data_IF_717259138442
#
_entry.id   IF_717259138442
#
_cell.length_a   1.000
_cell.length_b   1.000
_cell.length_c   1.000
_cell.angle_alpha   90.00
_cell.angle_beta   90.00
_cell.angle_gamma   90.00
#
_symmetry.space_group_name_H-M   'P 1'
#
loop_
_entity.id
_entity.type
_entity.pdbx_description
1 polymer ?
#
# COMPACT_ATOMS: atom_id res chain seq x y z
N UNK A 1 4.94 -48.61 48.55
CA UNK A 1 6.09 -47.87 47.56
C UNK A 1 5.46 -46.60 46.90
N UNK A 2 5.44 -45.44 47.62
CA UNK A 2 6.76 -44.87 48.24
C UNK A 2 7.82 -44.63 47.52
N UNK A 3 8.63 -43.72 47.53
CA UNK A 3 8.76 -42.31 48.27
C UNK A 3 9.41 -40.72 47.37
N UNK A 4 9.00 -39.93 47.65
CA UNK A 4 8.86 -38.85 48.77
C UNK A 4 10.16 -38.87 49.58
N UNK A 5 10.51 -37.67 49.72
CA UNK A 5 10.80 -36.21 49.40
C UNK A 5 12.04 -35.33 48.58
N UNK A 6 12.08 -34.04 48.42
CA UNK A 6 11.78 -32.79 49.54
C UNK A 6 12.02 -31.58 48.10
N UNK A 7 11.60 -30.60 48.42
CA UNK A 7 12.78 -29.56 47.78
C UNK A 7 13.31 -28.63 49.25
N UNK A 8 14.58 -28.02 48.52
CA UNK A 8 14.91 -26.54 49.09
C UNK A 8 15.59 -26.28 48.50
N UNK A 9 15.73 -24.37 48.58
CA UNK A 9 16.48 -23.97 49.34
C UNK A 9 18.09 -23.44 49.30
N UNK A 10 18.78 -22.45 49.06
CA UNK A 10 18.62 -21.23 49.16
C UNK A 10 19.64 -20.39 49.10
N UNK A 11 19.71 -18.65 48.07
CA UNK A 11 20.06 -17.66 48.38
C UNK A 11 21.94 -17.26 48.42
N UNK A 12 21.82 -16.00 48.38
CA UNK A 12 22.86 -15.08 48.33
C UNK A 12 24.52 -15.45 47.93
N UNK A 13 25.48 -14.58 47.38
CA UNK A 13 25.90 -13.62 47.55
C UNK A 13 25.73 -12.15 46.75
N UNK A 14 26.44 -11.00 47.30
CA UNK A 14 26.54 -9.93 46.89
C UNK A 14 27.92 -9.34 47.22
N UNK A 15 28.60 -8.79 46.80
CA UNK A 15 29.81 -7.61 46.64
C UNK A 15 29.62 -7.11 44.71
N UNK A 16 29.64 -6.05 44.88
CA UNK A 16 29.92 -4.52 45.69
C UNK A 16 31.49 -4.40 45.21
N UNK A 17 31.63 -3.60 44.04
CA UNK A 17 33.03 -2.61 44.26
C UNK A 17 32.66 -0.94 43.83
N UNK A 18 33.03 -0.39 44.55
CA UNK A 18 32.81 1.36 44.39
C UNK A 18 34.18 1.99 44.34
N UNK A 19 33.85 3.27 43.65
CA UNK A 19 34.99 4.21 43.05
C UNK A 19 35.61 4.02 42.40
N UNK A 20 36.38 4.73 41.43
CA UNK A 20 36.89 5.90 41.05
C UNK A 20 36.53 6.87 39.90
N UNK A 21 36.22 7.75 39.30
CA UNK A 21 35.53 8.84 39.47
C UNK A 21 37.03 9.70 39.53
N UNK A 22 37.30 10.51 38.13
CA UNK A 22 38.32 11.59 38.60
C UNK A 22 39.26 11.64 37.06
N UNK A 23 39.10 11.70 35.68
CA UNK A 23 39.45 12.55 34.94
C UNK A 23 38.36 12.73 33.81
N UNK A 24 38.56 14.01 33.06
CA UNK A 24 38.07 14.51 32.20
C UNK A 24 38.73 15.17 31.02
N UNK A 25 38.27 15.80 30.06
CA UNK A 25 37.06 15.54 29.61
C UNK A 25 37.24 16.34 27.73
N UNK A 26 36.85 15.49 26.89
CA UNK A 26 36.98 15.80 25.47
C UNK A 26 35.76 15.14 24.38
N UNK A 27 34.30 15.94 24.64
CA UNK A 27 33.64 15.80 23.63
C UNK A 27 32.67 16.68 23.62
N UNK A 28 32.42 17.88 24.29
CA UNK A 28 31.13 18.79 24.26
C UNK A 28 32.32 20.43 23.52
N UNK A 29 32.43 20.11 22.34
CA UNK A 29 32.74 20.84 21.33
C UNK A 29 32.20 20.62 20.02
N UNK A 30 31.36 19.79 19.78
CA UNK A 30 31.02 19.63 18.20
C UNK A 30 29.68 20.07 17.82
N UNK A 31 28.89 20.40 18.76
CA UNK A 31 27.45 20.50 18.93
C UNK A 31 27.08 22.08 18.50
N UNK A 32 28.26 22.79 19.00
CA UNK A 32 27.79 24.20 18.85
C UNK A 32 27.85 25.05 17.08
N UNK A 33 28.54 24.61 16.54
CA UNK A 33 28.85 24.15 15.03
C UNK A 33 28.26 23.99 14.26
N UNK A 34 27.11 23.31 14.61
CA UNK A 34 25.71 22.51 13.93
C UNK A 34 24.78 23.30 13.68
N UNK A 35 24.35 24.08 14.68
CA UNK A 35 23.75 25.25 14.94
C UNK A 35 23.50 26.77 13.88
N UNK A 36 25.03 27.28 13.62
CA UNK A 36 25.40 28.01 13.20
C UNK A 36 25.38 28.21 11.89
N UNK A 37 25.67 26.73 11.59
CA UNK A 37 24.97 26.15 9.62
C UNK A 37 23.61 26.14 9.12
N UNK A 38 23.05 25.56 10.51
CA UNK A 38 21.58 26.47 10.38
C UNK A 38 20.95 27.39 9.85
N UNK A 39 21.28 28.21 10.95
CA UNK A 39 20.81 29.49 10.39
C UNK A 39 21.11 30.01 8.85
N UNK A 40 22.13 29.68 8.41
CA UNK A 40 22.55 30.21 7.57
C UNK A 40 22.11 29.86 6.07
N UNK A 41 21.22 28.77 6.12
CA UNK A 41 20.22 28.16 5.45
C UNK A 41 18.98 28.84 4.88
N UNK A 42 18.68 29.19 6.64
CA UNK A 42 17.19 30.38 6.26
C UNK A 42 17.34 31.74 5.61
N UNK A 43 18.66 32.11 5.98
CA UNK A 43 18.91 33.41 5.17
C UNK A 43 19.24 33.26 3.67
N UNK A 44 19.37 32.26 3.38
CA UNK A 44 19.69 32.04 2.16
C UNK A 44 18.33 31.86 1.20
N UNK A 45 17.43 30.92 1.90
CA UNK A 45 15.71 30.89 1.34
C UNK A 45 15.40 31.93 1.09
N UNK A 46 15.26 33.28 1.89
CA UNK A 46 14.63 34.13 1.78
C UNK A 46 15.32 34.82 1.20
N UNK A 47 16.37 34.96 0.76
CA UNK A 47 16.84 35.50 -0.33
C UNK A 47 16.83 35.16 -1.46
N UNK A 48 16.48 34.00 -2.03
CA UNK A 48 15.69 33.09 -3.03
C UNK A 48 14.00 34.13 -3.59
N UNK A 49 13.18 34.06 -2.69
CA UNK A 49 12.41 35.08 -3.07
C UNK A 49 12.41 36.41 -3.08
N UNK A 50 13.30 37.31 -2.55
CA UNK A 50 13.68 38.44 -2.73
C UNK A 50 14.25 38.88 -4.36
N UNK A 51 15.32 37.73 -4.70
CA UNK A 51 15.88 37.75 -5.86
C UNK A 51 14.67 37.01 -7.00
N UNK A 52 13.72 36.28 -6.67
CA UNK A 52 12.39 35.84 -7.74
C UNK A 52 11.73 37.92 -8.21
N UNK A 53 11.45 38.54 -6.93
CA UNK A 53 10.64 39.58 -7.35
C UNK A 53 11.54 40.79 -7.86
N UNK A 54 12.73 40.52 -7.82
CA UNK A 54 13.82 41.54 -8.10
C UNK A 54 13.96 41.18 -9.63
N UNK A 55 14.04 40.04 -10.06
CA UNK A 55 13.88 39.64 -11.43
C UNK A 55 12.52 39.62 -11.96
N UNK A 56 11.74 39.09 -11.42
CA UNK A 56 10.52 39.87 -12.26
C UNK A 56 10.43 41.28 -12.40
N UNK A 57 10.69 42.30 -11.32
CA UNK A 57 10.48 43.68 -11.67
C UNK A 57 11.27 44.17 -12.45
N UNK A 58 12.65 43.36 -13.13
CA UNK A 58 13.62 43.70 -14.10
C UNK A 58 13.38 43.25 -15.48
N UNK A 59 11.91 42.28 -15.68
CA UNK A 59 11.83 41.70 -16.73
C UNK A 59 10.17 43.16 -17.27
N UNK A 60 10.31 43.88 -18.41
CA UNK A 60 9.59 44.71 -19.11
C UNK A 60 8.18 43.54 -19.02
N UNK A 61 7.31 45.07 -18.68
CA UNK A 61 5.85 44.07 -18.83
C UNK A 61 5.26 43.92 -20.83
N UNK A 62 5.30 43.03 -20.94
CA UNK A 62 4.94 42.63 -22.31
C UNK A 62 3.87 43.53 -22.55
N UNK A 63 4.15 44.05 -23.86
CA UNK A 63 2.85 44.92 -24.81
C UNK A 63 1.59 44.02 -24.72
N UNK A 64 0.36 44.79 -25.18
CA UNK A 64 -1.02 44.39 -25.36
C UNK A 64 -0.48 43.24 -26.72
N UNK A 65 0.31 43.80 -27.86
CA UNK A 65 0.22 42.80 -28.85
C UNK A 65 1.79 41.25 -28.25
N UNK A 66 2.46 41.34 -27.69
CA UNK A 66 3.07 40.35 -27.12
C UNK A 66 2.14 39.67 -26.31
N UNK A 67 1.60 39.94 -25.59
CA UNK A 67 0.54 39.54 -24.90
C UNK A 67 -0.66 38.85 -25.86
N UNK A 68 -1.13 39.57 -26.98
CA UNK A 68 -2.03 38.57 -27.90
C UNK A 68 -1.28 37.73 -28.48
N UNK A 69 0.25 38.23 -29.02
CA UNK A 69 1.33 37.03 -29.59
C UNK A 69 1.35 35.38 -28.63
N UNK A 70 1.22 35.79 -27.92
CA UNK A 70 2.03 34.61 -26.44
C UNK A 70 0.63 34.22 -26.31
N UNK A 71 -0.84 34.33 -26.40
CA UNK A 71 -2.26 33.81 -26.28
C UNK A 71 -2.77 33.36 -27.57
N UNK A 72 -2.37 33.58 -28.52
CA UNK A 72 -2.38 32.77 -30.16
C UNK A 72 -0.99 31.69 -30.09
N UNK A 73 -0.07 32.19 -29.65
CA UNK A 73 0.98 30.87 -29.80
C UNK A 73 0.51 29.65 -28.68
N UNK A 74 -0.20 29.97 -27.43
CA UNK A 74 -0.27 29.40 -26.55
C UNK A 74 -1.63 28.32 -27.22
N UNK A 75 -2.44 29.00 -27.93
CA UNK A 75 -3.80 28.36 -28.44
C UNK A 75 -3.14 27.83 -30.18
N UNK A 76 -2.11 27.91 -30.20
CA UNK A 76 -1.15 27.23 -31.34
C UNK A 76 -1.09 25.99 -31.14
N UNK A 77 0.04 26.11 -30.03
CA UNK A 77 0.24 24.57 -29.04
C UNK A 77 -0.71 24.09 -28.51
N UNK A 78 -1.86 24.57 -28.09
CA UNK A 78 -3.14 24.27 -27.51
C UNK A 78 -3.67 23.28 -28.28
N UNK A 79 -3.31 23.41 -30.06
CA UNK A 79 -4.24 23.13 -31.12
C UNK A 79 -3.43 21.66 -31.82
N UNK A 80 -2.15 22.03 -31.80
CA UNK A 80 -0.79 21.42 -32.44
C UNK A 80 -0.85 20.52 -31.41
N UNK A 81 -0.84 20.23 -30.06
CA UNK A 81 -0.77 19.43 -28.60
C UNK A 81 -2.33 18.67 -29.11
N UNK A 82 -2.22 17.68 -29.87
CA UNK A 82 -3.46 16.71 -30.19
C UNK A 82 -2.87 15.17 -30.06
N UNK A 83 -1.76 15.29 -30.02
CA UNK A 83 -1.30 13.91 -29.35
C UNK A 83 -2.44 13.71 -27.72
N UNK A 84 -3.00 12.51 -28.29
CA UNK A 84 -4.59 12.18 -27.83
C UNK A 84 -3.72 11.52 -26.40
N UNK A 85 -3.84 12.26 -25.18
CA UNK A 85 -3.37 12.11 -24.06
C UNK A 85 -3.26 10.93 -23.90
N UNK A 86 -2.85 9.56 -23.37
CA UNK A 86 -2.85 8.36 -22.80
C UNK A 86 -4.10 7.78 -22.39
N UNK A 87 -4.85 7.55 -22.97
CA UNK A 87 -6.31 6.85 -22.41
C UNK A 87 -6.11 5.72 -21.28
N UNK A 88 -5.94 5.84 -20.13
CA UNK A 88 -5.35 4.67 -19.67
C UNK A 88 -6.95 4.38 -19.70
N UNK A 89 -6.87 2.76 -19.30
CA UNK A 89 -8.12 2.18 -19.32
C UNK A 89 -8.75 2.33 -18.10
N UNK A 90 -10.20 2.35 -18.06
CA UNK A 90 -11.04 2.51 -16.83
C UNK A 90 -10.37 1.15 -16.10
N UNK A 91 -10.33 0.02 -16.14
CA UNK A 91 -10.23 -1.08 -15.51
C UNK A 91 -8.86 -2.24 -16.25
N UNK A 92 -7.90 -1.89 -16.25
CA UNK A 92 -6.59 -2.15 -16.69
C UNK A 92 -6.63 -3.83 -16.89
N UNK A 93 -6.75 -4.49 -15.76
CA UNK A 93 -7.12 -5.86 -15.28
C UNK A 93 -8.08 -6.18 -15.72
N UNK A 94 -9.39 -6.20 -15.84
CA UNK A 94 -10.56 -6.26 -16.17
C UNK A 94 -10.28 -6.06 -17.82
N UNK A 95 -8.96 -5.56 -18.45
CA UNK A 95 -9.31 -5.81 -20.05
C UNK A 95 -8.02 -6.59 -20.41
N UNK A 96 -7.03 -6.33 -18.98
CA UNK A 96 -5.56 -7.81 -19.77
C UNK A 96 -6.52 -9.10 -19.42
N UNK A 97 -7.22 -9.50 -18.70
CA UNK A 97 -8.37 -10.64 -18.45
C UNK A 97 -8.97 -10.92 -19.80
N UNK A 98 -9.23 -9.91 -20.33
CA UNK A 98 -10.07 -10.53 -21.86
C UNK A 98 -8.87 -10.79 -22.70
N UNK A 99 -8.07 -10.24 -22.76
CA UNK A 99 -6.73 -9.97 -24.15
C UNK A 99 -5.93 -11.33 -23.94
N UNK A 100 -5.98 -12.00 -22.95
CA UNK A 100 -5.41 -13.28 -22.51
C UNK A 100 -6.39 -13.89 -22.41
N UNK A 101 -7.77 -14.18 -22.41
CA UNK A 101 -8.82 -15.06 -22.11
C UNK A 101 -8.83 -15.73 -20.55
N UNK A 102 -8.45 -14.68 -20.36
CA UNK A 102 -8.58 -15.92 -18.73
C UNK A 102 -10.07 -16.17 -17.84
N UNK A 103 -10.79 -15.17 -18.37
CA UNK A 103 -11.88 -15.49 -17.87
C UNK A 103 -13.04 -16.30 -18.97
N UNK A 104 -12.73 -17.16 -19.72
CA UNK A 104 -13.07 -17.99 -20.74
C UNK A 104 -13.53 -18.87 -20.07
N UNK A 105 -14.57 -19.35 -20.09
CA UNK A 105 -15.68 -20.41 -18.93
C UNK A 105 -15.31 -22.21 -19.43
N UNK A 106 -14.86 -22.83 -18.85
CA UNK A 106 -14.63 -24.02 -19.26
C UNK A 106 -15.83 -25.05 -18.36
N UNK A 107 -16.73 -24.65 -17.69
CA UNK A 107 -17.73 -25.66 -17.33
C UNK A 107 -19.14 -24.27 -17.39
N UNK A 108 -20.03 -24.81 -16.71
CA UNK A 108 -21.66 -24.98 -16.89
C UNK A 108 -21.98 -23.48 -16.03
N UNK A 109 -22.68 -22.70 -16.08
CA UNK A 109 -23.07 -21.44 -14.79
C UNK A 109 -23.36 -21.65 -13.86
N UNK A 110 -24.13 -23.19 -14.21
CA UNK A 110 -24.53 -23.48 -12.52
C UNK A 110 -22.63 -23.80 -11.39
N UNK A 111 -22.05 -24.35 -12.12
CA UNK A 111 -20.69 -25.10 -11.32
C UNK A 111 -20.29 -23.33 -10.67
N UNK A 112 -20.80 -22.15 -11.55
CA UNK A 112 -19.41 -20.68 -11.43
C UNK A 112 -20.33 -20.53 -10.21
N UNK A 113 -22.25 -20.96 -9.80
CA UNK A 113 -22.77 -20.24 -9.49
C UNK A 113 -22.62 -20.97 -7.60
N UNK A 114 -22.66 -22.28 -7.95
CA UNK A 114 -21.68 -22.84 -7.01
C UNK A 114 -20.56 -22.22 -5.77
N UNK A 115 -20.08 -21.53 -6.79
CA UNK A 115 -18.55 -20.58 -6.44
C UNK A 115 -18.77 -19.30 -5.83
N UNK A 116 -19.73 -18.76 -6.01
CA UNK A 116 -20.21 -17.59 -5.14
C UNK A 116 -20.14 -17.37 -3.76
N UNK A 117 -19.90 -18.20 -3.13
CA UNK A 117 -20.20 -18.15 -1.91
C UNK A 117 -18.02 -17.95 -1.33
N UNK A 118 -18.56 -16.91 -0.62
CA UNK A 118 -16.73 -16.96 0.21
C UNK A 118 -15.98 -17.49 0.73
N UNK A 119 -16.95 -17.77 1.49
CA UNK A 119 -15.62 -18.68 2.64
C UNK A 119 -16.02 -20.78 2.10
N UNK A 120 -16.21 -20.75 0.99
CA UNK A 120 -16.62 -22.07 0.69
C UNK A 120 -15.63 -22.14 -0.47
N UNK A 121 -15.19 -20.93 -1.24
CA UNK A 121 -14.58 -20.80 -2.18
C UNK A 121 -13.35 -20.91 -1.50
N UNK A 122 -13.00 -19.68 -0.12
CA UNK A 122 -11.75 -19.95 0.22
C UNK A 122 -11.23 -21.38 0.88
N UNK A 123 -12.46 -22.19 1.68
CA UNK A 123 -12.03 -23.25 1.86
C UNK A 123 -11.52 -24.50 0.41
N UNK A 124 -12.14 -24.19 -0.48
CA UNK A 124 -11.85 -25.30 -1.77
C UNK A 124 -10.92 -25.05 -2.34
N UNK A 125 -10.13 -23.22 -2.43
CA UNK A 125 -8.86 -22.87 -2.97
C UNK A 125 -7.55 -23.64 -2.44
N UNK A 126 -7.61 -23.39 -0.80
CA UNK A 126 -6.49 -23.70 -0.19
C UNK A 126 -5.53 -25.05 -0.37
N UNK A 127 -6.90 -26.03 -1.03
CA UNK A 127 -5.96 -27.43 -0.67
C UNK A 127 -5.59 -27.69 -2.45
N UNK A 128 -5.95 -26.64 -3.30
CA UNK A 128 -5.54 -26.55 -4.88
C UNK A 128 -4.28 -27.41 -4.95
N UNK A 129 -3.21 -27.29 -4.40
CA UNK A 129 -2.06 -27.12 -4.43
C UNK A 129 -1.61 -28.74 -4.78
N UNK A 130 -2.24 -29.51 -4.43
CA UNK A 130 -2.57 -31.42 -4.17
C UNK A 130 -3.26 -31.64 -5.98
N UNK A 131 -3.92 -30.36 -6.14
CA UNK A 131 -4.49 -31.28 -7.42
C UNK A 131 -4.10 -30.88 -8.81
N UNK A 132 -4.14 -32.21 -9.58
CA UNK A 132 -3.52 -31.85 -11.23
C UNK A 132 -4.13 -30.82 -11.49
N UNK A 133 -3.11 -29.83 -12.40
CA UNK A 133 -3.71 -28.76 -13.45
C UNK A 133 -5.00 -29.29 -14.09
N UNK A 134 -5.03 -29.43 -14.99
CA UNK A 134 -6.04 -30.17 -15.65
C UNK A 134 -7.02 -30.05 -14.95
N UNK A 135 -7.33 -30.30 -14.12
CA UNK A 135 -8.70 -30.11 -13.33
C UNK A 135 -8.50 -28.23 -12.59
N UNK A 136 -7.41 -27.80 -12.13
CA UNK A 136 -7.60 -26.60 -11.56
C UNK A 136 -7.95 -25.70 -12.70
N UNK A 137 -7.49 -25.63 -14.15
CA UNK A 137 -7.86 -24.74 -14.56
C UNK A 137 -9.36 -24.63 -15.08
N UNK A 138 -10.07 -25.22 -14.87
CA UNK A 138 -11.43 -24.78 -14.64
C UNK A 138 -11.89 -23.92 -13.72
N UNK A 139 -11.23 -23.51 -12.56
CA UNK A 139 -11.93 -22.25 -11.62
C UNK A 139 -11.42 -21.41 -11.81
N UNK A 140 -10.10 -21.03 -12.68
CA UNK A 140 -9.36 -20.00 -12.81
C UNK A 140 -9.78 -18.50 -13.52
N UNK A 141 -11.32 -18.98 -14.24
CA UNK A 141 -12.17 -17.79 -15.05
C UNK A 141 -13.16 -17.05 -13.15
N UNK A 142 -13.08 -18.37 -12.43
CA UNK A 142 -13.69 -17.48 -11.17
C UNK A 142 -12.42 -16.53 -10.30
N UNK A 143 -11.24 -16.93 -10.35
CA UNK A 143 -10.31 -16.28 -9.92
C UNK A 143 -10.14 -15.00 -10.45
N UNK A 144 -9.81 -14.75 -12.15
CA UNK A 144 -9.96 -13.73 -12.73
C UNK A 144 -11.31 -12.85 -12.08
N UNK A 145 -12.51 -13.71 -12.55
CA UNK A 145 -13.79 -12.78 -12.06
C UNK A 145 -13.77 -12.01 -10.24
N UNK A 146 -12.95 -12.54 -9.44
CA UNK A 146 -12.89 -12.11 -8.43
C UNK A 146 -11.68 -10.21 -8.00
N UNK A 147 -10.74 -10.95 -8.88
CA UNK A 147 -10.08 -9.90 -9.19
C UNK A 147 -10.51 -8.59 -9.99
N UNK A 148 -11.14 -8.97 -10.65
CA UNK A 148 -11.83 -7.52 -11.20
C UNK A 148 -12.83 -7.01 -10.87
N UNK A 149 -13.93 -8.10 -9.70
CA UNK A 149 -14.44 -7.11 -8.32
C UNK A 149 -13.91 -6.47 -7.23
N UNK A 150 -12.86 -6.93 -7.28
CA UNK A 150 -11.64 -5.49 -6.38
C UNK A 150 -11.10 -4.57 -7.09
N UNK A 151 -10.90 -4.69 -8.11
CA UNK A 151 -10.62 -3.41 -9.11
C UNK A 151 -11.62 -2.57 -9.03
N UNK A 152 -12.74 -3.16 -9.11
CA UNK A 152 -13.98 -1.94 -9.74
C UNK A 152 -14.14 -1.42 -8.39
N UNK A 153 -14.09 -1.79 -6.69
CA UNK A 153 -13.68 -1.30 -5.63
C UNK A 153 -13.04 -0.55 -5.65
N UNK A 154 -11.58 0.06 -6.24
CA UNK A 154 -10.67 1.16 -6.16
C UNK A 154 -11.33 2.38 -6.07
N UNK A 155 -12.10 2.50 -7.32
CA UNK A 155 -13.20 3.88 -7.90
C UNK A 155 -13.85 4.21 -6.70
N UNK A 156 -14.36 3.42 -6.17
CA UNK A 156 -15.23 3.40 -5.15
C UNK A 156 -14.81 3.94 -3.83
N UNK A 157 -13.51 3.28 -3.38
CA UNK A 157 -12.98 3.33 -2.12
C UNK A 157 -12.15 5.22 -2.25
N UNK A 158 -11.49 4.64 -3.84
CA UNK A 158 -10.97 6.36 -4.11
C UNK A 158 -11.67 7.67 -3.59
N UNK A 159 -12.90 7.67 -4.54
CA UNK A 159 -14.15 8.39 -4.64
C UNK A 159 -14.32 8.93 -2.53
N UNK A 160 -14.99 7.60 -2.20
CA UNK A 160 -14.82 7.73 -0.77
C UNK A 160 -14.11 8.58 0.21
N UNK A 161 -12.48 8.26 0.09
CA UNK A 161 -11.80 8.84 0.62
C UNK A 161 -11.40 10.40 0.19
N UNK A 162 -11.72 10.89 -1.10
CA UNK A 162 -11.33 11.81 -1.60
C UNK A 162 -12.72 12.94 -1.38
N UNK A 163 -13.76 12.31 -0.73
CA UNK A 163 -15.02 13.13 -0.15
C UNK A 163 -14.99 13.11 1.01
N UNK A 164 -13.73 12.21 2.22
CA UNK A 164 -14.23 13.05 3.73
C UNK A 164 -14.20 14.43 3.96
N UNK A 165 -14.58 14.83 5.12
CA UNK A 165 -14.15 16.39 5.61
C UNK A 165 -12.76 16.25 6.19
N UNK A 166 -12.03 17.10 6.20
CA UNK A 166 -10.81 17.14 6.15
C UNK A 166 -10.52 18.87 6.14
N UNK A 167 -9.69 19.59 7.21
CA UNK A 167 -9.20 20.43 7.00
C UNK A 167 -7.69 20.54 6.77
N UNK A 168 -6.78 21.92 6.64
CA UNK A 168 -5.32 21.85 6.00
C UNK A 168 -4.35 21.61 7.53
N UNK A 169 -3.82 20.92 7.92
CA UNK A 169 -2.68 20.22 8.91
C UNK A 169 -3.81 19.77 10.23
N UNK A 170 -5.01 19.10 9.65
CA UNK A 170 -6.25 18.94 11.27
C UNK A 170 -5.58 17.25 11.02
N UNK A 171 -6.29 16.19 12.35
CA UNK A 171 -6.52 15.02 12.54
C UNK A 171 -6.70 14.57 11.38
N UNK A 172 -7.90 14.87 11.21
CA UNK A 172 -8.92 13.84 9.58
C UNK A 172 -7.41 14.31 8.45
N UNK A 173 -6.80 14.78 8.16
CA UNK A 173 -5.78 14.83 7.21
C UNK A 173 -5.01 13.52 7.44
N UNK A 174 -4.39 13.88 8.94
CA UNK A 174 -3.54 12.85 9.21
C UNK A 174 -3.97 11.58 9.17
N UNK A 175 -5.37 11.01 9.03
CA UNK A 175 -5.82 10.47 9.16
C UNK A 175 -6.42 10.00 7.50
N UNK A 176 -6.39 10.48 6.89
CA UNK A 176 -6.90 10.43 5.37
C UNK A 176 -5.31 9.92 4.66
N UNK A 177 -4.50 10.31 5.23
CA UNK A 177 -3.34 10.30 4.64
C UNK A 177 -3.14 8.66 4.52
N UNK A 178 -3.23 8.11 5.82
CA UNK A 178 -2.63 6.63 6.19
C UNK A 178 -3.69 6.00 5.54
N UNK A 179 -5.16 6.30 5.24
CA UNK A 179 -6.07 5.30 4.51
C UNK A 179 -5.52 5.32 2.99
N UNK A 180 -5.36 6.22 2.70
CA UNK A 180 -4.71 6.46 1.21
C UNK A 180 -3.28 5.61 1.09
N UNK A 181 -2.43 5.28 1.95
CA UNK A 181 -1.29 4.62 2.40
C UNK A 181 -1.66 3.29 2.25
N UNK A 182 -2.65 2.69 3.18
CA UNK A 182 -3.61 1.83 2.69
C UNK A 182 -3.91 1.02 1.78
N UNK A 183 -4.71 1.77 0.92
CA UNK A 183 -5.06 1.87 -0.51
C UNK A 183 -4.00 1.70 -1.07
N UNK A 184 -2.84 2.58 -1.16
CA UNK A 184 -2.00 2.47 -2.16
C UNK A 184 -0.72 0.60 -1.74
N UNK A 185 -0.98 0.70 -0.86
CA UNK A 185 -0.34 -0.59 0.08
C UNK A 185 -1.18 -1.86 -0.55
N UNK A 186 -2.56 -1.82 -0.97
CA UNK A 186 -3.28 -2.99 -1.21
C UNK A 186 -2.88 -3.08 -2.53
N UNK A 187 -3.18 -2.05 -3.14
CA UNK A 187 -3.19 -2.11 -4.84
C UNK A 187 -2.06 -2.85 -5.38
N UNK A 188 -0.72 -2.99 -4.67
CA UNK A 188 0.27 -3.57 -5.03
C UNK A 188 -0.11 -5.24 -4.85
N UNK A 189 -1.22 -5.75 -4.80
CA UNK A 189 -1.46 -7.22 -5.05
C UNK A 189 -2.42 -7.05 -6.16
N UNK A 190 -2.21 -6.08 -6.91
CA UNK A 190 -2.85 -6.60 -8.54
C UNK A 190 -1.33 -6.86 -8.92
N UNK A 191 -0.36 -6.03 -9.11
CA UNK A 191 0.90 -6.10 -9.07
C UNK A 191 1.69 -7.70 -9.43
N UNK A 192 1.27 -8.44 -8.14
CA UNK A 192 1.63 -9.54 -7.76
C UNK A 192 0.68 -10.46 -8.55
N UNK A 193 -0.48 -10.44 -8.72
CA UNK A 193 -1.18 -11.51 -9.79
C UNK A 193 -0.97 -11.14 -11.30
N UNK A 194 -0.40 -9.92 -11.47
CA UNK A 194 0.06 -9.60 -12.98
C UNK A 194 1.44 -10.46 -13.18
N UNK A 195 2.43 -10.56 -12.11
CA UNK A 195 3.22 -11.34 -12.21
C UNK A 195 3.29 -12.78 -11.72
N UNK A 196 2.09 -13.17 -11.65
CA UNK A 196 1.73 -14.53 -11.28
C UNK A 196 0.94 -15.19 -12.66
N UNK A 197 0.60 -14.28 -13.37
CA UNK A 197 -0.10 -14.50 -14.49
C UNK A 197 1.22 -14.59 -15.93
N UNK A 198 1.93 -13.87 -15.77
CA UNK A 198 3.33 -13.79 -16.86
C UNK A 198 4.38 -15.40 -16.49
N UNK A 199 3.97 -15.37 -15.17
CA UNK A 199 5.40 -16.48 -14.70
C UNK A 199 4.80 -18.26 -14.47
N UNK A 200 4.96 -19.08 -15.09
CA UNK A 200 4.71 -20.08 -15.22
C UNK A 200 5.01 -21.37 -13.66
N UNK A 201 3.69 -20.92 -12.69
CA UNK A 201 3.67 -21.78 -11.92
C UNK A 201 2.70 -23.03 -12.18
N UNK A 202 2.41 -24.19 -11.05
CA UNK A 202 1.68 -24.89 -11.32
C UNK A 202 0.40 -24.56 -11.16
N UNK A 203 -0.76 -24.22 -11.83
CA UNK A 203 -2.02 -23.81 -11.95
C UNK A 203 -2.57 -24.07 -9.92
N UNK A 204 -2.90 -25.31 -9.53
CA UNK A 204 -2.95 -25.86 -8.16
C UNK A 204 -2.19 -24.83 -7.27
N UNK A 205 -0.70 -24.85 -7.55
CA UNK A 205 -0.68 -24.02 -6.45
C UNK A 205 -0.65 -22.24 -6.93
N UNK A 206 -0.97 -21.82 -8.24
CA UNK A 206 -1.13 -20.47 -8.54
C UNK A 206 -2.96 -20.55 -7.92
N UNK A 207 -4.23 -21.00 -7.93
CA UNK A 207 -4.92 -20.55 -7.17
C UNK A 207 -5.04 -20.79 -5.84
N UNK A 208 -4.04 -21.27 -5.24
CA UNK A 208 -3.27 -20.90 -3.62
C UNK A 208 -3.23 -20.00 -3.49
N UNK A 209 -2.03 -19.44 -4.18
CA UNK A 209 -1.54 -18.18 -3.70
C UNK A 209 -2.98 -17.06 -4.27
N UNK A 210 -3.39 -16.72 -5.22
CA UNK A 210 -4.19 -16.32 -5.61
C UNK A 210 -5.25 -16.02 -4.88
N UNK A 211 -6.05 -17.02 -4.15
CA UNK A 211 -6.96 -16.91 -3.19
C UNK A 211 -6.90 -16.08 -2.07
N UNK A 212 -5.27 -16.80 -1.44
CA UNK A 212 -5.07 -15.65 -0.75
C UNK A 212 -4.67 -14.07 -0.61
N UNK A 213 -4.35 -14.14 -1.73
CA UNK A 213 -4.17 -12.71 -2.22
C UNK A 213 -5.89 -11.65 -2.50
N UNK A 214 -6.60 -12.13 -3.00
CA UNK A 214 -7.72 -11.86 -3.32
C UNK A 214 -8.51 -11.72 -1.65
N UNK A 215 -8.16 -12.79 -0.80
CA UNK A 215 -8.66 -12.15 0.32
C UNK A 215 -8.43 -11.01 1.11
N UNK A 216 -6.75 -11.02 0.71
CA UNK A 216 -6.04 -9.74 1.74
C UNK A 216 -6.52 -8.61 0.63
N UNK A 217 -6.76 -8.29 -0.62
CA UNK A 217 -7.02 -7.41 -1.13
C UNK A 217 -8.78 -6.60 -0.53
N UNK A 218 -9.49 -7.48 -0.24
CA UNK A 218 -10.57 -7.59 0.00
C UNK A 218 -11.00 -7.18 1.52
N UNK A 219 -9.95 -7.47 2.49
CA UNK A 219 -10.45 -7.88 3.82
C UNK A 219 -9.46 -6.31 4.07
N UNK A 220 -8.63 -5.31 3.56
CA UNK A 220 -8.13 -4.35 3.61
C UNK A 220 -9.62 -2.92 2.98
N UNK A 221 -10.01 -3.47 1.84
CA UNK A 221 -11.02 -3.07 1.39
C UNK A 221 -12.06 -2.80 2.29
N UNK A 222 -12.59 -3.71 2.96
CA UNK A 222 -13.62 -3.94 3.47
C UNK A 222 -13.29 -3.19 5.09
N UNK A 223 -11.96 -2.66 5.30
CA UNK A 223 -11.32 -2.02 6.45
C UNK A 223 -11.59 -0.61 5.98
N UNK A 224 -11.25 0.05 4.60
CA UNK A 224 -10.90 1.34 4.35
C UNK A 224 -12.46 1.64 4.35
N UNK A 225 -13.49 0.88 3.54
CA UNK A 225 -15.00 1.06 3.73
C UNK A 225 -15.78 1.45 5.15
N UNK A 226 -15.19 0.73 6.03
CA UNK A 226 -15.52 0.56 7.38
C UNK A 226 -15.39 2.10 7.76
N UNK A 227 -13.70 2.34 8.15
CA UNK A 227 -13.36 2.97 8.31
C UNK A 227 -13.67 4.62 7.60
N UNK A 228 -13.47 4.90 6.26
CA UNK A 228 -14.72 6.15 5.64
C UNK A 228 -15.81 5.83 6.06
N UNK A 229 -16.75 5.11 6.35
CA UNK A 229 -18.25 5.21 6.72
C UNK A 229 -18.20 5.98 8.51
N UNK A 230 -17.19 5.28 9.28
CA UNK A 230 -17.31 6.09 10.30
C UNK A 230 -15.99 7.24 11.12
N UNK A 231 -15.74 7.62 9.77
CA UNK A 231 -14.88 8.66 9.81
C UNK A 231 -15.19 10.01 10.60
N UNK A 232 -16.36 10.77 10.66
CA UNK A 232 -17.18 11.62 11.29
C UNK A 232 -17.53 11.03 12.69
N UNK A 233 -17.59 9.85 13.85
CA UNK A 233 -17.73 9.99 14.91
C UNK A 233 -16.47 10.25 15.60
N UNK A 234 -15.40 9.97 15.20
CA UNK A 234 -14.02 10.34 15.87
C UNK A 234 -14.04 11.77 16.01
N UNK A 235 -14.34 12.64 15.39
CA UNK A 235 -14.34 14.22 14.96
C UNK A 235 -12.92 14.38 15.28
N UNK A 236 -12.58 15.30 15.90
CA UNK A 236 -11.82 15.36 16.58
C UNK A 236 -10.83 15.34 17.78
N UNK A 237 -11.51 13.92 18.23
CA UNK A 237 -10.25 12.97 19.21
C UNK A 237 -9.07 12.80 18.90
N UNK A 238 -8.30 13.33 19.41
CA UNK A 238 -6.85 12.76 19.11
C UNK A 238 -6.46 11.49 19.52
N UNK A 239 -7.12 10.87 20.86
CA UNK A 239 -6.43 9.70 21.52
C UNK A 239 -7.20 8.79 20.39
N UNK A 240 -8.58 8.91 19.83
CA UNK A 240 -9.25 7.64 18.96
C UNK A 240 -8.56 7.92 17.43
N UNK A 241 -8.32 8.98 17.16
CA UNK A 241 -7.57 8.97 15.68
C UNK A 241 -5.70 8.17 15.85
N UNK A 242 -5.11 8.79 17.15
CA UNK A 242 -3.93 7.94 17.13
C UNK A 242 -4.23 6.45 17.53
N UNK A 243 -5.37 5.62 17.84
CA UNK A 243 -5.34 4.68 17.69
C UNK A 243 -5.73 3.88 16.95
N UNK A 244 -6.81 4.49 15.74
CA UNK A 244 -6.99 4.21 14.52
C UNK A 244 -5.78 4.57 13.51
N UNK A 245 -4.76 5.45 13.79
CA UNK A 245 -3.76 5.47 12.84
C UNK A 245 -3.17 4.34 13.47
N UNK A 246 -2.66 3.82 14.62
CA UNK A 246 -1.43 2.92 14.83
C UNK A 246 -2.17 1.72 14.27
N UNK A 247 -3.24 1.40 14.13
CA UNK A 247 -4.09 -0.26 13.90
C UNK A 247 -3.68 -0.07 12.07
N UNK A 248 -3.93 1.19 11.66
CA UNK A 248 -4.19 0.91 10.03
C UNK A 248 -2.69 0.88 9.49
N UNK A 249 -1.37 1.59 10.68
CA UNK A 249 -0.08 1.52 10.26
C UNK A 249 0.00 -0.71 10.18
N UNK A 250 -0.28 -0.81 11.15
CA UNK A 250 -0.37 -2.36 11.65
C UNK A 250 -0.91 -3.17 10.20
N UNK A 251 -1.71 -3.15 10.02
CA UNK A 251 -2.45 -3.31 8.55
C UNK A 251 -1.42 -3.50 7.43
N UNK A 252 -1.21 -2.21 7.17
CA UNK A 252 -0.22 -1.66 5.83
C UNK A 252 0.96 -2.77 6.62
N UNK A 253 1.67 -2.60 7.34
CA UNK A 253 3.16 -3.36 7.43
C UNK A 253 2.63 -5.26 8.04
N UNK A 254 0.86 -5.62 8.18
CA UNK A 254 0.58 -7.16 7.77
C UNK A 254 0.60 -7.20 6.42
N UNK A 255 -0.05 -6.40 5.37
CA UNK A 255 -0.06 -6.72 3.83
C UNK A 255 1.75 -6.57 3.49
N UNK A 256 2.28 -6.08 3.93
CA UNK A 256 4.12 -6.22 3.53
C UNK A 256 4.44 -7.40 4.08
N UNK A 257 3.95 -8.12 5.37
CA UNK A 257 4.86 -9.48 5.65
C UNK A 257 3.74 -10.55 4.68
N UNK A 258 2.66 -10.22 4.29
CA UNK A 258 1.77 -11.16 3.94
C UNK A 258 2.64 -11.47 2.12
N UNK A 259 2.36 -10.17 1.51
CA UNK A 259 3.10 -9.93 -0.01
C UNK A 259 4.56 -11.15 0.36
N UNK A 260 5.39 -10.87 1.24
CA UNK A 260 6.49 -11.65 1.42
C UNK A 260 6.08 -13.05 1.67
N UNK A 261 5.35 -13.39 2.34
CA UNK A 261 5.19 -15.22 2.32
C UNK A 261 4.72 -15.48 1.13
N UNK A 262 3.72 -14.75 0.52
CA UNK A 262 3.20 -14.71 -0.50
C UNK A 262 4.31 -14.95 -2.12
N UNK A 263 5.02 -14.01 -1.98
CA UNK A 263 6.28 -13.85 -2.98
C UNK A 263 7.53 -14.98 -2.67
N UNK A 264 7.61 -15.46 -1.78
CA UNK A 264 8.28 -16.66 -1.36
C UNK A 264 7.52 -17.89 -1.48
N UNK A 265 6.38 -18.13 -1.01
CA UNK A 265 5.47 -19.28 -1.82
C UNK A 265 5.69 -19.30 -2.89
N UNK A 266 5.71 -18.17 -3.79
CA UNK A 266 5.59 -18.44 -5.24
C UNK A 266 7.12 -18.66 -5.86
N UNK A 267 8.37 -18.15 -5.18
CA UNK A 267 9.06 -18.31 -5.42
C UNK A 267 9.47 -20.11 -5.70
N UNK A 268 9.05 -20.58 -4.49
CA UNK A 268 9.20 -22.18 -3.79
C UNK A 268 8.44 -23.25 -4.88
N UNK A 269 7.17 -22.59 -5.46
CA UNK A 269 6.70 -23.24 -6.75
C UNK A 269 7.31 -23.15 -7.73
N UNK A 270 7.67 -21.78 -8.06
CA UNK A 270 8.42 -21.82 -9.32
C UNK A 270 10.14 -22.45 -9.26
N UNK A 271 10.63 -22.96 -8.27
CA UNK A 271 11.73 -23.73 -7.97
C UNK A 271 11.74 -25.09 -7.71
N UNK A 272 9.98 -25.59 -7.66
CA UNK A 272 9.38 -26.52 -7.32
C UNK A 272 9.51 -27.23 -6.00
N UNK A 273 9.93 -26.24 -5.09
CA UNK A 273 10.28 -26.62 -3.67
C UNK A 273 8.52 -26.74 -3.07
N UNK A 274 8.90 -27.35 -1.72
CA UNK A 274 8.00 -27.10 -0.73
C UNK A 274 7.75 -26.01 -0.03
N UNK A 275 6.38 -26.07 0.00
CA UNK A 275 5.86 -25.20 1.31
C UNK A 275 4.56 -24.79 1.64
N UNK A 276 4.00 -24.18 2.51
CA UNK A 276 2.74 -24.51 3.23
C UNK A 276 1.46 -23.74 3.23
#
# INVERSE_FOLDING_TARGET
MSEVVNSENCDENKENIKGDVDRAPEAEKKNDRAFDSGQNLVSHLMNEQEYSVALQSLIPEPTEEERKKFAEEVKRKAAETKDELPTFPDYPLADFVKEHKLDEKLENDEFYADLESEEDAQKLYKDMKNIPDVVCKKYYPDMCRRFIAQERRIKELEKMLWELPREDRSVQEDRFEILTELLDKVCKGFEIWDEHVERKISMGHRLVLESRLVHLIKSRFDIIETTCKEFDKIGGNQDEADREREWIRYEIRHCDLLFTELHEAFLKSYLEMEWT
#
